data_IF_469576812662
#
_entry.id   IF_469576812662
#
_cell.length_a   1.000
_cell.length_b   1.000
_cell.length_c   1.000
_cell.angle_alpha   90.00
_cell.angle_beta   90.00
_cell.angle_gamma   90.00
#
_symmetry.space_group_name_H-M   'P 1'
#
loop_
_entity.id
_entity.type
_entity.pdbx_description
1 polymer ?
#
# COMPACT_ATOMS: atom_id res chain seq x y z
N UNK A 1 -0.86 25.33 17.77
CA UNK A 1 -1.65 25.07 18.16
C UNK A 1 -1.81 23.88 18.53
N UNK A 2 -2.25 22.87 19.82
CA UNK A 2 -2.11 21.50 19.61
C UNK A 2 -3.10 20.71 19.24
N UNK A 3 -3.25 19.40 18.73
CA UNK A 3 -3.98 18.89 17.90
C UNK A 3 -5.39 18.52 18.89
N UNK A 4 -5.08 18.72 20.48
CA UNK A 4 -6.05 18.86 21.51
C UNK A 4 -6.79 20.20 21.22
N UNK A 5 -6.28 20.83 21.25
CA UNK A 5 -6.67 22.18 21.40
C UNK A 5 -7.43 22.41 20.18
N UNK A 6 -7.57 22.09 19.29
CA UNK A 6 -7.89 21.97 17.98
C UNK A 6 -9.30 21.32 17.91
N UNK A 7 -8.81 19.98 18.27
CA UNK A 7 -10.61 19.15 18.35
C UNK A 7 -11.07 19.60 19.85
N UNK A 8 -11.03 20.43 20.39
CA UNK A 8 -11.46 21.16 21.90
C UNK A 8 -12.25 22.19 21.54
N UNK A 9 -11.92 23.19 20.04
CA UNK A 9 -12.15 24.11 19.59
C UNK A 9 -13.72 24.06 18.65
N UNK A 10 -13.17 22.57 17.70
CA UNK A 10 -14.19 21.95 17.11
C UNK A 10 -15.41 21.16 18.09
N UNK A 11 -15.34 20.71 18.98
CA UNK A 11 -16.59 20.34 19.86
C UNK A 11 -17.06 21.53 20.65
N UNK A 12 -16.35 22.62 21.00
CA UNK A 12 -16.93 23.43 21.68
C UNK A 12 -18.29 24.37 20.33
N UNK A 13 -17.27 24.59 19.47
CA UNK A 13 -18.24 25.09 18.30
C UNK A 13 -19.39 24.34 17.72
N UNK A 14 -19.83 23.11 17.56
CA UNK A 14 -20.60 22.08 17.68
C UNK A 14 -21.46 22.02 18.75
N UNK A 15 -21.20 22.12 19.87
CA UNK A 15 -22.36 22.25 21.35
C UNK A 15 -22.59 24.02 21.00
N UNK A 16 -22.21 24.99 20.14
CA UNK A 16 -22.92 26.01 20.50
C UNK A 16 -23.76 26.07 19.21
N UNK A 17 -23.00 25.64 18.27
CA UNK A 17 -23.53 26.03 16.34
C UNK A 17 -24.22 24.28 16.14
N UNK A 18 -25.00 23.49 16.28
CA UNK A 18 -25.16 22.18 15.84
C UNK A 18 -24.66 21.91 14.46
N UNK A 19 -24.17 21.07 13.56
CA UNK A 19 -24.27 21.18 12.00
C UNK A 19 -25.82 20.44 11.57
N UNK A 20 -26.50 21.31 10.89
CA UNK A 20 -27.76 20.40 10.33
C UNK A 20 -27.32 19.22 9.25
N UNK A 21 -28.21 18.30 9.09
CA UNK A 21 -28.18 17.16 8.25
C UNK A 21 -28.39 17.18 7.30
N UNK A 22 -28.61 17.13 6.29
CA UNK A 22 -28.76 16.83 5.03
C UNK A 22 -29.56 15.52 4.48
N UNK A 23 -31.02 15.42 4.41
CA UNK A 23 -31.58 14.27 4.45
C UNK A 23 -31.74 13.60 3.54
N UNK A 24 -30.96 12.71 2.47
CA UNK A 24 -30.52 11.85 1.63
C UNK A 24 -31.10 11.00 1.52
N UNK A 25 -32.35 10.96 1.80
CA UNK A 25 -33.67 9.67 1.60
C UNK A 25 -32.99 8.03 2.70
N UNK A 26 -32.27 8.33 3.19
CA UNK A 26 -31.43 6.92 3.37
C UNK A 26 -30.79 6.79 5.27
N UNK A 27 -30.27 8.02 4.93
CA UNK A 27 -29.17 8.56 5.95
C UNK A 27 -29.02 10.07 6.59
N UNK A 28 -29.17 10.48 7.65
CA UNK A 28 -28.93 12.20 7.80
C UNK A 28 -27.15 12.26 7.39
N UNK A 29 -26.77 13.37 6.38
CA UNK A 29 -25.66 13.27 5.86
C UNK A 29 -25.37 14.91 6.28
N UNK A 30 -24.24 15.07 7.35
CA UNK A 30 -23.78 16.00 7.78
C UNK A 30 -22.23 16.83 6.93
N UNK A 31 -22.40 17.78 6.83
CA UNK A 31 -21.23 18.84 6.31
C UNK A 31 -20.22 18.66 6.94
N UNK A 32 -19.01 18.50 6.77
CA UNK A 32 -17.62 18.55 7.55
C UNK A 32 -17.75 19.91 7.77
N UNK A 33 -17.29 20.37 8.91
CA UNK A 33 -16.69 21.65 9.35
C UNK A 33 -15.33 22.01 8.81
N UNK A 34 -15.15 23.35 8.70
CA UNK A 34 -13.94 23.83 8.18
C UNK A 34 -14.29 24.83 7.13
N UNK A 35 -13.32 25.62 6.94
CA UNK A 35 -13.06 26.42 5.79
C UNK A 35 -13.09 25.47 4.38
N UNK A 36 -13.31 26.02 3.11
CA UNK A 36 -13.36 24.85 2.30
C UNK A 36 -12.14 25.17 1.42
N UNK A 37 -11.20 24.07 1.61
CA UNK A 37 -9.77 24.19 1.38
C UNK A 37 -9.71 23.83 -0.45
N UNK A 38 -9.36 24.16 -1.36
CA UNK A 38 -8.94 23.89 -2.76
C UNK A 38 -8.32 22.29 -2.07
N UNK A 39 -8.67 21.74 -3.20
CA UNK A 39 -8.03 20.60 -3.34
C UNK A 39 -6.35 20.61 -3.16
N UNK A 40 -5.63 21.18 -3.79
CA UNK A 40 -4.33 22.26 -3.76
C UNK A 40 -3.57 22.47 -2.17
N UNK A 41 -4.64 23.00 -1.29
CA UNK A 41 -4.59 23.34 0.02
C UNK A 41 -4.51 21.58 0.76
N UNK A 42 -5.39 20.77 0.69
CA UNK A 42 -5.42 19.60 1.23
C UNK A 42 -3.83 18.75 1.09
N UNK A 43 -3.18 19.15 0.06
CA UNK A 43 -2.27 18.52 -0.61
C UNK A 43 -0.89 18.52 0.79
N UNK A 44 -1.07 19.71 1.38
CA UNK A 44 0.44 20.00 2.41
C UNK A 44 1.10 19.08 3.41
N UNK A 45 -0.36 18.15 4.06
CA UNK A 45 0.23 17.66 5.00
C UNK A 45 -0.58 16.35 4.96
N UNK A 46 -0.42 15.11 4.67
CA UNK A 46 -1.43 13.90 4.78
C UNK A 46 -1.11 13.34 5.98
N UNK A 47 -2.41 13.26 7.04
CA UNK A 47 -2.44 12.34 8.25
C UNK A 47 -2.90 10.95 8.10
N UNK A 48 -2.64 10.18 8.69
CA UNK A 48 -3.10 8.68 8.65
C UNK A 48 -4.63 8.58 9.65
N UNK A 49 -5.37 8.01 8.98
CA UNK A 49 -6.40 7.58 9.98
C UNK A 49 -7.33 6.54 9.80
N UNK A 50 -8.27 5.93 10.52
CA UNK A 50 -9.21 5.37 10.84
C UNK A 50 -8.14 4.45 11.42
N UNK A 51 -7.46 3.82 12.96
CA UNK A 51 -7.03 3.36 13.31
C UNK A 51 -8.11 1.99 14.12
N UNK A 52 -9.30 1.61 13.28
CA UNK A 52 -9.89 1.14 14.25
C UNK A 52 -9.90 -0.51 13.62
N UNK A 53 -8.86 -0.69 12.39
CA UNK A 53 -8.68 -1.95 11.88
C UNK A 53 -7.17 -2.14 12.09
N UNK A 54 -6.32 -1.27 13.02
CA UNK A 54 -4.77 -1.32 13.50
C UNK A 54 -4.61 -3.07 14.30
N UNK A 55 -3.44 -3.41 14.14
CA UNK A 55 -3.10 -4.87 15.06
C UNK A 55 -2.08 -4.90 15.76
N UNK A 56 -1.84 -4.79 17.02
CA UNK A 56 -0.70 -4.80 18.19
C UNK A 56 0.19 -5.66 17.74
N UNK A 57 1.85 -4.87 17.30
CA UNK A 57 3.20 -5.40 16.99
C UNK A 57 3.89 -6.08 18.19
N UNK A 58 3.20 -6.38 19.37
CA UNK A 58 3.77 -7.42 20.26
C UNK A 58 3.27 -8.62 20.62
N UNK A 59 2.12 -8.94 19.54
CA UNK A 59 0.96 -10.14 19.15
C UNK A 59 1.83 -10.73 17.74
N UNK A 60 1.96 -12.02 17.56
CA UNK A 60 1.81 -12.30 16.27
C UNK A 60 1.12 -12.46 15.62
N UNK A 61 0.92 -11.59 14.22
CA UNK A 61 -0.13 -11.56 13.54
C UNK A 61 -0.16 -12.83 12.01
N UNK A 62 -1.53 -13.13 11.80
CA UNK A 62 -1.42 -14.48 11.03
C UNK A 62 -3.02 -14.39 10.61
N UNK A 63 -3.63 -13.31 10.79
CA UNK A 63 -4.95 -13.34 10.26
C UNK A 63 -4.94 -12.90 8.31
N UNK A 64 -5.94 -12.99 7.90
CA UNK A 64 -6.11 -12.62 6.48
C UNK A 64 -6.83 -11.08 6.81
N UNK A 65 -5.51 -10.17 6.66
CA UNK A 65 -5.87 -8.97 6.54
C UNK A 65 -5.31 -8.20 5.42
N UNK A 66 -5.46 -6.71 5.29
CA UNK A 66 -5.15 -5.54 4.57
C UNK A 66 -6.31 -5.47 2.89
N UNK A 67 -6.34 -5.14 2.37
CA UNK A 67 -7.85 -4.60 1.37
C UNK A 67 -7.10 -5.62 0.31
N UNK A 68 -7.79 -6.34 -0.74
CA UNK A 68 -7.59 -6.88 -1.99
C UNK A 68 -6.24 -6.56 -2.85
N UNK A 69 -6.12 -5.45 -2.73
CA UNK A 69 -5.48 -4.91 -3.72
C UNK A 69 -4.03 -4.55 -3.70
N UNK A 70 -4.18 -3.99 -1.73
CA UNK A 70 -3.07 -3.43 -1.12
C UNK A 70 -2.20 -5.03 -0.04
N UNK A 71 -2.48 -5.92 -0.06
CA UNK A 71 -2.28 -6.62 1.10
C UNK A 71 -0.89 -7.52 0.70
N UNK A 72 0.09 -7.68 1.38
CA UNK A 72 1.19 -7.79 1.45
C UNK A 72 1.34 -9.75 1.30
N UNK A 73 2.94 -9.86 0.34
CA UNK A 73 2.76 -11.19 -0.06
C UNK A 73 2.74 -12.45 1.11
N UNK A 74 3.44 -11.33 2.39
CA UNK A 74 3.62 -12.78 3.85
C UNK A 74 2.03 -13.00 4.23
N UNK A 75 0.95 -11.67 4.12
CA UNK A 75 -0.29 -12.50 4.40
C UNK A 75 -1.05 -13.30 3.74
N UNK A 76 -0.83 -12.89 1.80
CA UNK A 76 -1.67 -13.93 0.94
C UNK A 76 -0.27 -15.28 1.36
N UNK A 77 0.54 -15.59 1.43
CA UNK A 77 1.25 -16.81 1.58
C UNK A 77 1.27 -17.65 2.98
N UNK A 78 0.34 -16.52 3.65
CA UNK A 78 -0.21 -17.54 5.13
C UNK A 78 0.86 -17.59 6.05
N UNK A 79 1.66 -17.13 6.31
CA UNK A 79 3.08 -16.31 7.10
C UNK A 79 2.41 -15.03 7.84
N UNK A 80 3.06 -15.93 9.24
CA UNK A 80 3.21 -14.45 10.22
C UNK A 80 3.63 -13.30 9.78
N UNK A 81 2.83 -12.18 10.20
CA UNK A 81 3.36 -10.59 9.19
C UNK A 81 3.41 -9.76 10.84
N UNK A 82 4.07 -8.53 10.03
CA UNK A 82 4.45 -7.40 11.14
C UNK A 82 4.72 -6.12 10.50
N UNK A 83 4.86 -5.10 11.28
CA UNK A 83 4.76 -3.50 10.33
C UNK A 83 5.09 -3.20 9.07
N UNK A 84 5.82 -4.40 8.82
CA UNK A 84 6.37 -3.82 7.16
C UNK A 84 5.01 -4.16 6.25
N UNK A 85 4.44 -5.18 6.65
CA UNK A 85 3.01 -4.99 6.12
C UNK A 85 2.09 -3.31 5.67
N UNK A 86 2.54 -2.14 6.42
CA UNK A 86 2.41 -1.30 5.97
C UNK A 86 3.90 -0.40 5.11
N UNK A 87 4.72 -1.02 5.37
CA UNK A 87 5.88 -0.49 4.12
C UNK A 87 5.32 -0.73 2.90
N UNK A 88 5.06 -2.23 2.57
CA UNK A 88 4.44 -2.76 1.29
C UNK A 88 2.67 -2.07 0.72
N UNK A 89 1.91 -1.48 1.63
CA UNK A 89 0.65 -0.76 1.12
C UNK A 89 1.33 0.39 0.35
N UNK A 90 2.11 1.21 1.48
CA UNK A 90 2.97 2.64 0.49
C UNK A 90 3.23 2.19 -0.76
N UNK A 91 4.07 1.39 -1.20
CA UNK A 91 4.45 0.95 -1.98
C UNK A 91 3.51 1.06 -3.05
N UNK A 92 2.84 -0.15 -3.03
CA UNK A 92 1.42 -0.03 -3.74
C UNK A 92 0.30 1.12 -4.08
N UNK A 93 0.14 1.93 -3.12
CA UNK A 93 -0.79 3.46 -2.93
C UNK A 93 0.38 4.04 -3.88
N UNK A 94 2.26 4.28 -3.82
CA UNK A 94 2.91 5.07 -4.60
C UNK A 94 2.26 4.97 -5.99
N UNK A 95 2.29 3.44 -6.54
CA UNK A 95 2.31 2.97 -8.04
C UNK A 95 0.32 3.63 -8.40
N UNK A 96 -0.38 3.37 -7.49
CA UNK A 96 -1.62 3.55 -7.78
C UNK A 96 -2.10 5.10 -7.86
N UNK A 97 -1.00 6.26 -6.63
CA UNK A 97 -0.98 7.71 -7.43
C UNK A 97 -0.19 8.03 -8.35
N UNK A 98 0.49 7.34 -8.91
CA UNK A 98 1.27 7.63 -10.39
C UNK A 98 0.46 7.39 -11.48
N UNK A 99 0.29 6.26 -11.26
CA UNK A 99 -0.69 5.52 -12.93
C UNK A 99 -2.17 5.63 -13.05
N UNK A 100 -2.88 6.15 -11.44
CA UNK A 100 -4.27 6.45 -11.36
C UNK A 100 -5.13 4.41 -11.71
N UNK A 101 -4.41 3.86 -11.42
CA UNK A 101 -4.83 2.19 -11.71
C UNK A 101 -3.79 1.39 -10.57
N UNK A 102 -4.38 0.32 -9.80
CA UNK A 102 -3.78 -0.70 -9.17
C UNK A 102 -3.39 -1.44 -10.18
N UNK A 103 -1.97 -1.69 -9.17
CA UNK A 103 -0.51 -2.82 -9.45
C UNK A 103 -1.56 -4.19 -9.87
N UNK A 104 -2.16 -4.54 -9.00
CA UNK A 104 -2.44 -6.56 -8.81
C UNK A 104 -4.20 -5.54 -8.75
N UNK A 105 -4.77 -6.53 -9.27
CA UNK A 105 -5.94 -6.65 -9.93
C UNK A 105 -6.56 -8.15 -9.37
N UNK A 106 -6.60 -8.89 -8.73
CA UNK A 106 -6.79 -10.43 -7.98
C UNK A 106 -8.19 -10.44 -8.23
N UNK A 107 -9.28 -9.50 -8.54
CA UNK A 107 -10.67 -10.08 -8.49
C UNK A 107 -11.26 -10.87 -9.91
N UNK A 108 -11.95 -11.50 -9.98
CA UNK A 108 -12.54 -12.26 -11.14
C UNK A 108 -13.67 -11.64 -11.49
N UNK A 109 -13.33 -11.00 -12.80
CA UNK A 109 -14.90 -10.22 -13.42
C UNK A 109 -15.89 -10.30 -14.21
N UNK A 110 -16.29 -12.07 -13.70
CA UNK A 110 -17.24 -12.76 -13.56
C UNK A 110 -18.17 -12.01 -12.43
N UNK A 111 -17.84 -13.06 -11.23
CA UNK A 111 -18.22 -13.12 -9.92
C UNK A 111 -17.49 -11.66 -8.71
N UNK A 112 -16.74 -11.14 -9.39
CA UNK A 112 -16.21 -10.10 -8.49
C UNK A 112 -15.70 -10.25 -7.23
N UNK A 113 -15.35 -11.57 -7.12
CA UNK A 113 -15.11 -12.41 -5.98
C UNK A 113 -13.10 -12.40 -5.66
N UNK A 114 -12.52 -11.94 -4.76
CA UNK A 114 -11.20 -12.16 -4.63
C UNK A 114 -10.50 -13.41 -5.21
N UNK A 115 -9.51 -13.78 -5.72
CA UNK A 115 -9.26 -15.12 -6.60
C UNK A 115 -7.33 -14.94 -5.90
N UNK A 116 -7.20 -15.83 -5.10
CA UNK A 116 -5.94 -16.03 -4.73
C UNK A 116 -4.82 -16.49 -5.33
N UNK A 117 -5.00 -17.58 -6.56
CA UNK A 117 -4.08 -18.46 -7.45
C UNK A 117 -3.60 -17.23 -8.76
N UNK A 118 -5.02 -16.25 -9.04
CA UNK A 118 -4.52 -15.43 -9.70
C UNK A 118 -3.90 -13.80 -9.34
N UNK A 119 -4.13 -13.67 -7.70
CA UNK A 119 -2.79 -12.98 -6.64
C UNK A 119 -1.56 -13.20 -7.06
N UNK A 120 -1.20 -14.61 -6.45
CA UNK A 120 0.07 -14.79 -6.82
C UNK A 120 0.73 -15.38 -7.67
N UNK A 121 -0.23 -14.90 -8.98
CA UNK A 121 0.51 -15.31 -10.29
C UNK A 121 1.10 -13.67 -10.89
N UNK A 122 -0.14 -12.88 -10.33
CA UNK A 122 0.11 -11.21 -10.82
C UNK A 122 1.72 -11.17 -9.78
N UNK A 123 1.82 -11.61 -8.75
CA UNK A 123 2.54 -11.26 -7.93
C UNK A 123 4.02 -12.24 -8.56
N UNK A 124 4.36 -13.06 -8.41
CA UNK A 124 4.92 -13.55 -9.61
C UNK A 124 5.57 -12.84 -10.98
N UNK A 125 4.58 -12.43 -11.65
CA UNK A 125 4.75 -11.87 -13.01
C UNK A 125 5.73 -10.39 -13.01
N UNK A 126 5.94 -9.74 -11.48
CA UNK A 126 6.63 -8.53 -11.31
C UNK A 126 7.51 -9.23 -10.27
N UNK A 127 7.81 -9.67 -9.71
CA UNK A 127 8.34 -10.43 -8.52
C UNK A 127 9.70 -11.40 -8.46
N UNK A 128 9.10 -11.73 -9.78
CA UNK A 128 9.48 -13.49 -9.67
C UNK A 128 9.19 -14.58 -8.82
N UNK A 129 9.60 -15.58 -8.56
CA UNK A 129 8.94 -16.57 -7.49
C UNK A 129 8.89 -16.00 -5.81
N UNK A 130 8.10 -16.75 -5.26
CA UNK A 130 8.28 -16.46 -3.59
C UNK A 130 9.56 -17.80 -3.30
N UNK A 131 10.49 -17.18 -2.28
CA UNK A 131 10.89 -17.89 -1.76
C UNK A 131 10.81 -19.19 -0.75
N UNK A 132 11.24 -20.38 -1.07
CA UNK A 132 10.75 -21.48 -1.14
C UNK A 132 10.09 -21.34 0.71
N UNK A 133 10.78 -20.37 1.53
CA UNK A 133 10.56 -20.99 2.79
C UNK A 133 9.23 -20.66 3.34
N UNK A 134 8.72 -19.33 2.37
CA UNK A 134 7.65 -19.03 2.77
C UNK A 134 6.75 -19.72 2.07
N UNK A 135 6.98 -20.35 1.34
CA UNK A 135 5.98 -21.42 0.49
C UNK A 135 5.57 -22.91 1.89
N UNK A 136 6.98 -23.16 2.19
CA UNK A 136 7.08 -24.42 3.30
C UNK A 136 6.22 -24.18 4.69
N UNK A 137 6.49 -22.77 4.67
CA UNK A 137 5.91 -22.30 6.34
C UNK A 137 4.77 -22.06 6.56
N UNK A 138 4.04 -21.70 4.89
CA UNK A 138 2.63 -21.32 4.89
C UNK A 138 2.03 -22.17 5.60
N UNK A 139 0.76 -21.60 6.70
CA UNK A 139 -0.26 -21.81 7.50
C UNK A 139 -1.40 -22.26 6.26
N UNK A 140 -1.20 -21.89 5.16
CA UNK A 140 -2.41 -22.16 4.10
C UNK A 140 -1.89 -23.04 3.18
N UNK A 141 -2.63 -24.33 3.60
CA UNK A 141 -2.48 -25.87 2.97
C UNK A 141 -2.60 -25.43 1.46
N UNK A 142 -3.49 -24.91 0.89
CA UNK A 142 -3.59 -24.28 -0.75
C UNK A 142 -2.72 -23.84 -1.21
N UNK A 143 -1.87 -23.29 -0.77
CA UNK A 143 -0.62 -21.92 -1.20
C UNK A 143 0.36 -23.08 -1.38
N UNK A 144 0.45 -24.38 -0.79
CA UNK A 144 1.41 -25.99 -0.89
C UNK A 144 0.91 -26.64 -2.20
N UNK A 145 -0.47 -26.22 -2.57
CA UNK A 145 -0.88 -27.07 -3.72
C UNK A 145 -0.40 -26.44 -5.37
N UNK A 146 -0.20 -24.77 -5.67
CA UNK A 146 -0.10 -24.00 -6.39
C UNK A 146 1.48 -24.00 -6.92
N UNK A 147 2.43 -24.59 -6.16
CA UNK A 147 4.06 -25.23 -5.99
C UNK A 147 4.27 -26.62 -6.45
N UNK A 148 5.16 -26.50 -7.30
CA UNK A 148 5.99 -27.98 -7.12
C UNK A 148 6.71 -28.08 -6.29
N UNK A 149 7.63 -29.16 -5.98
CA UNK A 149 8.91 -29.48 -4.65
C UNK A 149 10.09 -28.76 -4.47
N UNK A 150 9.90 -27.76 -6.17
CA UNK A 150 11.42 -27.07 -6.18
C UNK A 150 10.67 -25.76 -5.65
N UNK A 151 9.32 -25.36 -5.93
CA UNK A 151 8.98 -24.26 -5.83
C UNK A 151 8.56 -23.46 -6.98
N UNK A 152 8.64 -24.36 -8.31
CA UNK A 152 8.06 -23.83 -9.13
C UNK A 152 6.31 -23.66 -9.34
N UNK A 153 5.89 -22.39 -9.84
CA UNK A 153 4.31 -22.40 -10.29
C UNK A 153 3.85 -23.66 -11.13
N UNK A 154 2.96 -24.23 -10.60
CA UNK A 154 1.91 -24.97 -11.23
C UNK A 154 0.39 -25.20 -11.62
N UNK A 155 0.03 -23.89 -10.75
CA UNK A 155 -1.22 -23.91 -10.73
C UNK A 155 -1.55 -22.79 -11.92
N UNK A 156 -3.17 -22.66 -12.10
CA UNK A 156 -3.81 -21.55 -12.98
C UNK A 156 -4.51 -20.16 -12.69
N UNK A 157 -3.60 -19.07 -12.67
CA UNK A 157 -3.41 -18.66 -14.50
C UNK A 157 -1.97 -18.87 -14.22
N UNK A 158 -1.40 -19.21 -15.94
CA UNK A 158 0.05 -18.99 -16.25
C UNK A 158 0.24 -17.79 -15.80
N UNK A 159 2.21 -17.61 -15.10
CA UNK A 159 2.32 -16.61 -14.89
C UNK A 159 3.01 -16.16 -16.28
N UNK A 160 2.22 -14.65 -16.50
CA UNK A 160 2.07 -13.82 -17.33
C UNK A 160 3.64 -12.90 -17.49
N UNK A 161 4.37 -12.66 -18.53
CA UNK A 161 5.34 -11.33 -18.41
C UNK A 161 5.07 -10.31 -17.92
N UNK A 162 5.18 -9.39 -17.01
CA UNK A 162 5.16 -8.01 -16.55
C UNK A 162 6.57 -7.29 -16.20
N UNK A 163 6.77 -5.96 -16.30
CA UNK A 163 7.79 -5.15 -16.14
C UNK A 163 7.36 -3.91 -15.29
N UNK A 164 7.69 -3.75 -14.28
CA UNK A 164 7.70 -2.16 -13.33
C UNK A 164 8.00 -1.54 -14.06
N UNK A 165 9.20 -1.65 -14.89
CA UNK A 165 9.27 -0.42 -15.95
C UNK A 165 8.42 -0.25 -16.61
N UNK A 166 7.37 -0.88 -17.34
CA UNK A 166 6.43 -0.81 -18.43
C UNK A 166 5.25 -0.68 -17.91
N UNK A 167 4.76 -0.88 -16.66
CA UNK A 167 4.17 -0.35 -15.52
C UNK A 167 3.76 1.05 -15.19
N UNK A 168 5.22 1.95 -14.76
CA UNK A 168 5.21 2.89 -14.98
C UNK A 168 5.17 3.82 -16.13
N UNK A 169 4.24 4.50 -16.27
CA UNK A 169 4.25 5.31 -17.80
C UNK A 169 4.18 6.90 -17.45
N UNK A 170 4.06 7.26 -16.31
CA UNK A 170 3.65 8.18 -16.19
C UNK A 170 4.72 9.37 -16.24
N UNK A 171 6.14 8.71 -16.13
CA UNK A 171 7.12 9.41 -15.79
C UNK A 171 7.94 8.66 -16.89
N UNK A 172 8.60 10.17 -17.72
CA UNK A 172 9.52 9.60 -18.73
C UNK A 172 10.56 8.49 -19.04
N UNK A 173 11.33 8.15 -19.26
CA UNK A 173 12.89 6.97 -18.88
C UNK A 173 13.33 8.34 -18.76
N UNK A 174 13.61 8.44 -17.70
CA UNK A 174 14.78 9.56 -16.82
C UNK A 174 15.14 8.65 -15.79
N UNK A 175 16.34 10.10 -15.40
CA UNK A 175 16.92 9.13 -13.73
C UNK A 175 15.54 9.50 -13.05
N UNK A 176 14.72 10.54 -13.05
CA UNK A 176 13.73 9.87 -11.87
C UNK A 176 12.76 8.70 -11.99
N UNK A 177 12.87 8.16 -12.97
CA UNK A 177 11.87 6.86 -13.39
C UNK A 177 12.87 6.03 -12.85
N UNK A 178 13.72 6.06 -13.06
CA UNK A 178 15.21 4.94 -12.39
C UNK A 178 15.17 5.00 -10.99
N UNK A 179 15.30 6.23 -10.27
CA UNK A 179 15.26 6.56 -8.65
C UNK A 179 14.25 5.94 -8.07
N UNK A 180 12.41 6.05 -8.77
CA UNK A 180 11.62 6.06 -8.53
C UNK A 180 11.20 4.17 -8.50
N UNK A 181 11.69 3.59 -9.37
CA UNK A 181 11.61 2.25 -9.58
C UNK A 181 12.82 1.74 -8.65
N UNK A 182 13.88 2.13 -8.72
CA UNK A 182 14.83 1.68 -7.54
C UNK A 182 14.32 1.54 -6.32
N UNK A 183 13.39 2.79 -5.61
CA UNK A 183 12.75 2.78 -4.31
C UNK A 183 11.16 1.87 -4.15
N UNK A 184 11.06 1.96 -5.35
CA UNK A 184 9.75 0.91 -5.11
C UNK A 184 10.13 -0.49 -5.42
N UNK A 185 11.37 -1.01 -6.05
CA UNK A 185 12.00 -2.23 -5.69
C UNK A 185 12.25 -2.77 -4.05
N UNK A 186 12.99 -1.61 -3.86
CA UNK A 186 12.95 -1.76 -2.02
C UNK A 186 12.03 -2.14 -1.38
N UNK A 187 10.73 -2.11 -1.60
CA UNK A 187 9.54 -1.55 -0.91
C UNK A 187 8.85 -3.57 -1.52
N UNK A 188 8.55 -3.33 -2.58
CA UNK A 188 8.13 -4.98 -3.70
C UNK A 188 9.15 -5.99 -3.79
N UNK A 189 9.31 -6.71 -2.33
CA UNK A 189 9.76 -7.87 -1.59
C UNK A 189 8.97 -8.88 -1.16
N UNK A 190 9.06 -9.85 -1.66
CA UNK A 190 8.24 -11.10 -1.02
C UNK A 190 8.77 -11.70 0.29
N UNK A 191 9.90 -11.00 0.99
CA UNK A 191 10.48 -11.76 1.94
C UNK A 191 10.34 -10.10 2.85
N UNK A 192 9.43 -9.72 3.79
CA UNK A 192 9.64 -8.85 4.69
C UNK A 192 10.91 -8.33 5.67
N UNK A 193 11.68 -9.37 5.58
CA UNK A 193 13.00 -9.04 6.27
C UNK A 193 14.38 -8.36 5.14
N UNK A 194 13.81 -8.30 3.68
CA UNK A 194 14.54 -7.43 2.54
C UNK A 194 13.81 -6.29 2.38
N UNK A 195 12.13 -6.48 2.83
CA UNK A 195 11.90 -4.90 2.08
C UNK A 195 12.45 -3.78 3.07
N UNK A 196 12.29 -2.79 2.43
CA UNK A 196 13.52 -1.55 3.04
C UNK A 196 12.53 -1.09 4.18
N UNK A 197 13.02 -1.00 5.42
CA UNK A 197 12.76 -0.16 6.61
C UNK A 197 12.55 1.02 6.19
N UNK A 198 10.92 1.41 6.86
CA UNK A 198 10.86 3.11 6.75
C UNK A 198 11.82 3.98 7.03
N UNK A 199 12.55 3.88 8.20
CA UNK A 199 13.97 4.83 8.21
C UNK A 199 14.45 5.12 7.05
N UNK A 200 14.80 3.74 6.29
CA UNK A 200 15.84 3.95 5.48
C UNK A 200 15.38 4.45 3.74
N UNK A 201 13.87 4.14 3.82
CA UNK A 201 13.35 4.49 2.52
C UNK A 201 12.78 6.20 2.93
N UNK A 202 12.61 6.68 3.68
CA UNK A 202 12.58 8.16 4.13
C UNK A 202 13.88 8.93 3.64
N UNK A 203 14.75 8.81 3.77
CA UNK A 203 15.85 9.05 3.35
C UNK A 203 16.56 8.72 1.56
N UNK A 204 15.61 7.96 1.09
CA UNK A 204 15.52 7.74 -0.72
C UNK A 204 16.09 8.92 -1.33
N UNK A 205 16.74 8.69 -2.40
CA UNK A 205 17.00 10.33 -3.21
C UNK A 205 15.82 10.28 -3.85
N UNK A 206 15.29 9.68 -4.47
CA UNK A 206 13.60 9.59 -5.14
C UNK A 206 12.92 10.68 -4.20
N UNK A 207 12.60 10.35 -2.83
CA UNK A 207 12.21 11.40 -1.60
C UNK A 207 12.72 13.11 -1.25
N UNK A 208 13.93 12.67 -0.89
CA UNK A 208 14.62 13.78 -0.49
C UNK A 208 15.01 14.72 -1.74
N UNK A 209 14.85 14.27 -3.05
CA UNK A 209 15.35 15.17 -4.08
C UNK A 209 16.82 15.52 -4.14
N UNK A 210 17.29 16.24 -5.34
CA UNK A 210 18.49 16.55 -5.18
C UNK A 210 18.93 17.10 -4.27
N UNK A 211 20.48 17.18 -3.47
CA UNK A 211 20.94 18.10 -2.78
C UNK A 211 20.68 19.25 -3.01
N UNK A 212 20.56 20.24 -2.73
CA UNK A 212 20.15 21.61 -3.26
C UNK A 212 21.78 21.92 -3.48
N UNK A 213 22.48 22.54 -4.85
CA UNK A 213 23.48 22.70 -4.99
C UNK A 213 24.10 23.68 -4.14
N UNK A 214 24.94 23.28 -2.74
CA UNK A 214 25.03 24.38 -2.04
C UNK A 214 25.57 25.65 -2.81
N UNK A 215 25.31 26.93 -2.44
CA UNK A 215 25.74 28.34 -3.12
C UNK A 215 27.15 28.39 -2.97
N UNK A 216 27.41 28.00 -4.17
CA UNK A 216 28.82 28.85 -4.08
C UNK A 216 29.62 29.72 -3.90
N UNK A 217 29.75 29.96 -2.76
CA UNK A 217 30.07 31.92 -2.59
C UNK A 217 31.06 31.60 -3.70
N UNK A 218 31.01 32.87 -4.13
CA UNK A 218 32.11 33.97 -4.61
C UNK A 218 31.14 35.12 -4.61
#
# INVERSE_FOLDING_TARGET
>A
MSDIEHFRAIEEEEAVEPSLPVEDGSHPVYLSRGNPVSMLQLTLDPVLTDFGSSRSALQVNKDWWMPDTHRAPEILMGVAWDAQVDVWSIGIMALELLEGRNLFNPIDKAHKHYVLPLALSQYISYMGLPPLWMIRQSNNTVIKTFFNAEGHWIAEPPILEASLNDFVTSIEDCREKALFLDFINKILQWDPAKRGQSAHLFCHEWLVGPEPNGANGQ
#
